data_IF_177409648064
#
_entry.id   IF_177409648064
#
_cell.length_a   1.000
_cell.length_b   1.000
_cell.length_c   1.000
_cell.angle_alpha   90.00
_cell.angle_beta   90.00
_cell.angle_gamma   90.00
#
_symmetry.space_group_name_H-M   'P 1'
#
loop_
_entity.id
_entity.type
_entity.pdbx_description
1 polymer ?
#
# COMPACT_ATOMS: atom_id res chain seq x y z
N UNK A 1 24.41 5.02 -13.94
CA UNK A 1 24.21 4.26 -12.82
C UNK A 1 23.01 3.69 -12.22
N UNK A 2 21.94 4.50 -12.36
CA UNK A 2 20.62 3.30 -11.70
C UNK A 2 20.24 2.52 -12.49
N UNK A 3 20.71 1.97 -13.79
CA UNK A 3 20.14 0.90 -14.25
C UNK A 3 21.83 -0.49 -13.35
N UNK A 4 22.55 -0.13 -13.01
CA UNK A 4 23.59 -1.28 -12.82
C UNK A 4 23.41 -1.56 -11.42
N UNK A 5 22.22 -0.65 -10.30
CA UNK A 5 21.89 -0.42 -9.25
C UNK A 5 20.70 -1.68 -9.37
N UNK A 6 19.82 -1.64 -10.20
CA UNK A 6 18.60 -2.59 -10.31
C UNK A 6 19.38 -4.27 -11.12
N UNK A 7 19.87 -4.01 -11.63
CA UNK A 7 20.59 -5.60 -11.99
C UNK A 7 21.10 -5.98 -10.86
N UNK A 8 22.26 -5.15 -10.11
CA UNK A 8 22.60 -5.74 -8.48
C UNK A 8 21.82 -6.12 -7.77
N UNK A 9 20.78 -5.49 -7.36
CA UNK A 9 19.35 -6.11 -6.89
C UNK A 9 19.11 -7.22 -7.23
N UNK A 10 18.41 -7.36 -8.74
CA UNK A 10 17.63 -8.30 -9.27
C UNK A 10 18.59 -9.44 -9.41
N UNK A 11 20.06 -9.94 -9.17
CA UNK A 11 20.83 -10.88 -9.58
C UNK A 11 21.00 -11.18 -7.85
N UNK A 12 21.47 -10.34 -6.92
CA UNK A 12 21.03 -11.01 -5.23
C UNK A 12 19.54 -11.37 -5.15
N UNK A 13 18.41 -11.22 -5.67
CA UNK A 13 17.14 -11.54 -5.46
C UNK A 13 17.14 -13.13 -6.19
N UNK A 14 17.88 -13.40 -6.95
CA UNK A 14 17.93 -14.68 -8.13
C UNK A 14 19.25 -15.42 -7.02
N UNK A 15 20.21 -15.17 -6.43
CA UNK A 15 21.01 -15.72 -5.45
C UNK A 15 20.25 -16.12 -4.19
N UNK A 16 19.80 -15.61 -3.62
CA UNK A 16 19.04 -16.01 -2.54
C UNK A 16 17.59 -16.93 -3.10
N UNK A 17 17.73 -16.96 -3.86
CA UNK A 17 16.15 -17.75 -4.49
C UNK A 17 17.17 -19.60 -4.90
N UNK A 18 18.11 -19.27 -5.24
CA UNK A 18 19.06 -20.59 -5.58
C UNK A 18 19.44 -20.82 -4.34
N UNK A 19 19.80 -20.38 -2.94
CA UNK A 19 20.02 -20.92 -2.13
C UNK A 19 18.90 -21.40 -0.88
N UNK A 20 18.00 -20.90 -1.22
CA UNK A 20 16.67 -21.12 -0.46
C UNK A 20 16.22 -22.36 -1.12
N UNK A 21 15.77 -22.60 -2.72
CA UNK A 21 15.61 -23.75 -2.78
C UNK A 21 16.55 -24.97 -2.72
N UNK A 22 17.98 -24.65 -2.98
CA UNK A 22 18.65 -25.80 -2.20
C UNK A 22 18.88 -26.24 -0.28
N UNK A 23 18.37 -25.06 -0.01
CA UNK A 23 17.90 -25.67 1.39
C UNK A 23 16.58 -26.26 1.49
N UNK A 24 15.72 -26.45 1.26
CA UNK A 24 13.90 -27.24 0.57
C UNK A 24 15.24 -28.81 0.31
N UNK A 25 15.76 -28.86 -0.01
CA UNK A 25 16.63 -30.70 -0.22
C UNK A 25 17.28 -31.21 0.80
N UNK A 26 17.68 -29.88 2.07
CA UNK A 26 18.37 -30.52 3.16
C UNK A 26 16.54 -30.72 4.15
N UNK A 27 16.34 -31.82 4.55
CA UNK A 27 15.19 -31.78 5.12
C UNK A 27 15.60 -31.24 7.08
N UNK A 28 15.99 -29.86 7.01
CA UNK A 28 16.47 -29.43 8.74
C UNK A 28 15.32 -28.46 8.27
N UNK A 29 14.32 -28.42 9.10
CA UNK A 29 13.49 -27.56 9.65
C UNK A 29 14.06 -26.37 10.21
N UNK A 30 15.27 -26.06 10.56
CA UNK A 30 16.16 -25.09 11.69
C UNK A 30 16.17 -24.36 10.29
N UNK A 31 16.93 -25.46 8.84
CA UNK A 31 17.61 -24.14 7.57
C UNK A 31 15.67 -23.30 7.06
N UNK A 32 14.69 -23.79 7.24
CA UNK A 32 13.29 -23.09 6.99
C UNK A 32 12.93 -21.68 7.57
N UNK A 33 13.17 -22.00 9.13
CA UNK A 33 12.88 -20.84 9.65
C UNK A 33 14.19 -19.88 10.00
N UNK A 34 15.48 -20.37 10.02
CA UNK A 34 16.39 -19.39 9.26
C UNK A 34 16.13 -18.28 8.67
N UNK A 35 16.04 -19.47 6.93
CA UNK A 35 15.22 -18.59 6.06
C UNK A 35 14.64 -17.49 6.25
N UNK A 36 13.60 -18.11 6.63
CA UNK A 36 12.29 -16.51 7.08
C UNK A 36 12.89 -15.83 8.06
N UNK A 37 13.87 -16.10 8.77
CA UNK A 37 14.16 -15.04 9.67
C UNK A 37 14.73 -13.69 9.30
N UNK A 38 15.83 -14.83 8.50
CA UNK A 38 16.66 -13.41 7.55
C UNK A 38 15.80 -12.62 6.35
N UNK A 39 15.11 -13.46 5.57
CA UNK A 39 13.64 -12.61 4.52
C UNK A 39 13.40 -11.60 5.00
N UNK A 40 13.16 -11.79 6.64
CA UNK A 40 11.75 -10.89 7.51
C UNK A 40 12.74 -9.46 7.73
N UNK A 41 14.43 -10.25 7.63
CA UNK A 41 15.09 -8.71 8.45
C UNK A 41 15.86 -8.37 7.10
N UNK A 42 15.77 -8.39 5.85
CA UNK A 42 16.55 -8.07 4.59
C UNK A 42 15.56 -7.74 3.40
N UNK A 43 14.16 -8.33 3.94
CA UNK A 43 12.85 -7.43 3.04
C UNK A 43 12.66 -6.49 3.40
N UNK A 44 13.23 -5.35 2.27
CA UNK A 44 13.02 -3.78 2.64
C UNK A 44 10.90 -3.94 2.43
N UNK A 45 10.73 -2.82 3.32
CA UNK A 45 9.33 -2.62 3.17
C UNK A 45 8.33 -2.89 2.06
N UNK A 46 7.91 -3.49 2.10
CA UNK A 46 7.25 -3.94 0.09
C UNK A 46 6.08 -3.19 0.70
N UNK A 47 5.29 -2.36 1.27
CA UNK A 47 4.35 -1.69 1.62
C UNK A 47 4.45 -0.19 0.46
N UNK A 48 5.80 0.19 0.33
CA UNK A 48 5.96 0.87 -0.64
C UNK A 48 5.45 0.94 -2.48
N UNK A 49 5.42 -0.39 -2.62
CA UNK A 49 5.50 -1.15 -4.13
C UNK A 49 3.85 -1.56 -4.15
N UNK A 50 3.04 -1.81 -3.02
CA UNK A 50 1.74 -2.71 -3.25
C UNK A 50 1.07 -1.40 -3.65
N UNK A 51 1.08 -0.07 -4.13
CA UNK A 51 0.00 0.43 -4.87
C UNK A 51 -0.30 0.77 -5.98
N UNK A 52 0.15 0.21 -6.64
CA UNK A 52 -0.21 -0.08 -8.35
C UNK A 52 -0.32 -1.33 -8.64
N UNK A 53 -0.66 -2.25 -7.88
CA UNK A 53 -0.30 -3.75 -8.38
C UNK A 53 -2.21 -4.42 -7.52
N UNK A 54 -2.73 -3.69 -7.17
CA UNK A 54 -3.86 -3.89 -6.23
C UNK A 54 -4.58 -5.14 -6.83
N UNK A 55 -5.10 -5.24 -7.69
CA UNK A 55 -5.72 -5.77 -8.71
C UNK A 55 -5.31 -7.68 -9.01
N UNK A 56 -4.05 -7.63 -9.63
CA UNK A 56 -3.46 -8.53 -9.68
C UNK A 56 -2.66 -9.25 -8.74
N UNK A 57 -2.48 -9.15 -7.48
CA UNK A 57 -2.28 -9.48 -5.85
C UNK A 57 -3.16 -10.07 -5.93
N UNK A 58 -4.14 -9.89 -5.23
CA UNK A 58 -5.31 -9.85 -4.71
C UNK A 58 -5.80 -11.49 -5.76
N UNK A 59 -6.00 -11.19 -7.03
CA UNK A 59 -6.41 -12.53 -8.44
C UNK A 59 -5.35 -13.78 -7.69
N UNK A 60 -4.02 -13.39 -8.06
CA UNK A 60 -2.93 -14.01 -7.61
C UNK A 60 -2.91 -14.90 -6.13
N UNK A 61 -3.03 -13.98 -5.26
CA UNK A 61 -3.75 -14.47 -3.68
C UNK A 61 -4.86 -15.13 -4.18
N UNK A 62 -5.56 -15.22 -4.54
CA UNK A 62 -6.42 -15.99 -4.39
C UNK A 62 -6.44 -17.32 -5.54
N UNK A 63 -5.88 -17.11 -5.83
CA UNK A 63 -5.83 -18.20 -6.91
C UNK A 63 -4.54 -19.24 -5.84
N UNK A 64 -3.86 -18.76 -5.39
CA UNK A 64 -2.81 -19.42 -4.45
C UNK A 64 -3.57 -20.47 -3.35
N UNK A 65 -4.58 -19.58 -2.89
CA UNK A 65 -5.15 -20.37 -1.68
C UNK A 65 -6.21 -20.94 -2.11
N UNK A 66 -6.82 -21.21 -3.29
CA UNK A 66 -7.47 -22.03 -3.84
C UNK A 66 -6.43 -23.45 -3.93
N UNK A 67 -5.41 -22.84 -4.75
CA UNK A 67 -4.48 -24.53 -5.07
C UNK A 67 -3.98 -24.86 -3.80
N UNK A 68 -3.27 -24.21 -2.65
CA UNK A 68 -3.18 -24.90 -1.29
C UNK A 68 -4.62 -25.51 -0.39
N UNK A 69 -5.61 -25.30 -0.63
CA UNK A 69 -6.80 -25.49 -0.21
C UNK A 69 -6.85 -26.75 -1.00
N UNK A 70 -6.98 -26.91 -2.57
CA UNK A 70 -7.10 -28.02 -2.82
C UNK A 70 -6.23 -29.09 -2.55
N UNK A 71 -4.67 -28.95 -2.69
CA UNK A 71 -3.82 -30.11 -2.22
C UNK A 71 -3.72 -30.45 -0.85
N UNK A 72 -4.58 -29.53 0.06
CA UNK A 72 -5.24 -30.26 1.42
C UNK A 72 -5.74 -30.93 1.84
N UNK A 73 -7.41 -30.64 1.13
CA UNK A 73 -7.92 -31.71 0.98
C UNK A 73 -7.38 -33.12 0.08
N UNK A 74 -6.66 -32.88 -0.88
CA UNK A 74 -6.51 -34.28 -1.77
C UNK A 74 -5.52 -35.00 -0.76
N UNK A 75 -4.63 -34.33 0.44
CA UNK A 75 -3.65 -35.34 1.27
C UNK A 75 -4.72 -35.68 2.19
N UNK A 76 -6.04 -35.10 2.68
CA UNK A 76 -6.56 -35.85 3.75
C UNK A 76 -7.10 -37.26 3.05
N UNK A 77 -7.24 -37.73 2.23
CA UNK A 77 -8.25 -38.18 1.24
C UNK A 77 -7.65 -39.64 1.29
N UNK A 78 -6.12 -39.77 1.56
CA UNK A 78 -5.34 -41.32 1.70
C UNK A 78 -5.12 -41.67 2.55
N UNK A 79 -6.61 -42.16 3.63
CA UNK A 79 -6.63 -43.09 4.26
C UNK A 79 -7.18 -44.15 3.93
N UNK A 80 -7.13 -45.26 3.23
CA UNK A 80 -7.69 -46.67 3.18
C UNK A 80 -6.40 -47.78 3.81
N UNK A 81 -6.67 -48.65 4.27
CA UNK A 81 -6.61 -49.66 5.13
C UNK A 81 -6.13 -51.11 4.27
N UNK A 82 -5.65 -51.87 5.24
CA UNK A 82 -5.54 -53.64 5.18
C UNK A 82 -4.04 -54.11 4.07
N UNK A 83 -3.45 -54.88 4.02
CA UNK A 83 -3.44 -56.34 5.48
C UNK A 83 -2.39 -56.31 5.84
N UNK A 84 -2.48 -56.78 7.28
CA UNK A 84 -1.57 -58.00 7.78
C UNK A 84 -0.48 -58.40 7.31
N UNK A 85 0.58 -58.63 7.91
CA UNK A 85 1.18 -59.89 7.83
C UNK A 85 2.07 -60.00 9.04
N UNK A 86 1.62 -60.70 10.04
CA UNK A 86 1.94 -61.03 11.68
C UNK A 86 3.38 -61.86 11.54
N UNK A 87 4.45 -61.36 12.23
CA UNK A 87 5.21 -62.25 13.03
C UNK A 87 5.97 -61.84 14.45
N UNK A 88 5.78 -62.59 15.39
CA UNK A 88 5.77 -62.60 16.75
C UNK A 88 8.29 -62.64 16.94
N UNK A 89 8.23 -62.10 18.11
CA UNK A 89 9.71 -62.55 18.91
C UNK A 89 10.05 -61.65 19.89
N UNK A 90 9.59 -61.95 20.99
CA UNK A 90 10.59 -61.35 22.81
C UNK A 90 10.86 -60.19 23.00
N UNK A 91 10.27 -59.71 23.75
CA UNK A 91 10.23 -59.95 25.67
C UNK A 91 11.70 -58.95 26.34
N UNK A 92 10.97 -59.03 27.10
CA UNK A 92 12.29 -58.44 28.46
C UNK A 92 12.70 -57.19 28.53
N UNK A 93 13.12 -56.14 29.56
CA UNK A 93 12.74 -56.57 30.66
C UNK A 93 12.46 -55.00 31.12
N UNK A 94 12.22 -54.32 32.57
CA UNK A 94 11.39 -53.04 32.33
C UNK A 94 12.62 -52.24 33.55
N UNK A 95 12.60 -51.15 34.50
CA UNK A 95 13.10 -50.82 35.33
C UNK A 95 13.73 -49.11 34.79
N UNK A 96 13.31 -48.25 35.21
CA UNK A 96 13.08 -47.33 37.01
C UNK A 96 12.31 -45.97 36.29
N UNK A 97 11.52 -45.99 37.40
CA UNK A 97 11.01 -44.32 37.87
C UNK A 97 12.29 -43.28 37.81
N UNK A 98 11.77 -42.36 37.47
CA UNK A 98 11.42 -40.93 37.99
C UNK A 98 11.07 -40.11 37.82
N UNK A 99 10.08 -38.89 38.37
CA UNK A 99 9.67 -37.63 38.26
C UNK A 99 10.62 -36.87 39.36
N UNK A 100 10.30 -36.12 39.65
CA UNK A 100 9.93 -34.92 39.80
C UNK A 100 9.61 -33.27 38.89
N UNK A 101 8.76 -32.38 39.02
CA UNK A 101 8.97 -31.18 39.06
C UNK A 101 8.98 -30.67 40.20
N UNK A 102 9.56 -29.20 40.08
CA UNK A 102 8.38 -28.08 40.36
C UNK A 102 9.27 -26.93 39.80
N UNK A 103 7.93 -26.06 39.44
CA UNK A 103 7.57 -24.35 39.53
C UNK A 103 9.15 -23.58 39.70
N UNK A 104 9.03 -22.64 39.02
CA UNK A 104 9.27 -21.36 39.36
C UNK A 104 8.26 -20.45 38.24
N UNK A 105 7.75 -19.69 38.73
CA UNK A 105 6.68 -18.39 38.15
C UNK A 105 7.28 -17.24 37.76
N UNK A 106 6.29 -16.25 37.40
CA UNK A 106 6.95 -15.16 36.22
C UNK A 106 7.58 -13.81 36.92
N UNK A 107 8.05 -12.90 36.02
CA UNK A 107 8.67 -11.79 36.86
C UNK A 107 7.73 -10.94 35.70
N UNK A 108 6.78 -9.94 36.07
CA UNK A 108 6.46 -8.74 35.10
C UNK A 108 7.48 -8.11 35.70
N UNK A 109 8.10 -7.37 34.96
CA UNK A 109 8.57 -6.25 34.66
C UNK A 109 7.68 -5.09 34.25
N UNK A 110 7.15 -4.67 35.47
CA UNK A 110 6.33 -3.40 35.26
C UNK A 110 7.24 -2.19 34.83
N UNK A 111 6.44 -1.33 33.91
CA UNK A 111 6.29 0.33 34.06
C UNK A 111 7.41 0.64 33.62
N UNK A 112 7.37 1.18 31.79
CA UNK A 112 7.66 2.88 31.81
C UNK A 112 7.19 3.06 30.60
N UNK A 113 5.67 3.68 31.08
CA UNK A 113 5.18 5.07 31.33
C UNK A 113 5.71 5.88 29.70
N UNK A 114 4.44 6.20 28.93
CA UNK A 114 3.94 7.13 28.10
C UNK A 114 4.55 8.45 28.53
N UNK A 115 5.07 9.27 27.45
CA UNK A 115 5.12 10.56 27.42
C UNK A 115 3.83 11.10 26.29
N UNK A 116 3.24 11.68 26.88
CA UNK A 116 1.85 11.88 25.95
C UNK A 116 2.47 13.39 25.39
N UNK A 117 1.87 13.56 24.37
CA UNK A 117 2.51 14.73 23.23
C UNK A 117 2.43 16.00 23.61
N UNK A 118 3.86 16.57 23.48
CA UNK A 118 3.73 18.21 23.89
C UNK A 118 3.47 18.78 22.54
N UNK A 119 2.25 20.29 22.90
CA UNK A 119 2.01 20.45 21.77
C UNK A 119 3.15 21.78 21.24
N UNK A 120 1.90 21.60 19.73
CA UNK A 120 2.14 23.26 18.86
C UNK A 120 3.06 24.30 19.09
N UNK A 121 4.08 24.54 18.59
CA UNK A 121 4.55 26.09 18.11
C UNK A 121 3.75 26.86 17.37
N UNK A 122 2.98 27.92 17.69
CA UNK A 122 2.31 28.50 17.42
C UNK A 122 3.02 29.29 16.03
N UNK A 123 1.91 29.31 15.41
CA UNK A 123 2.58 30.14 13.84
C UNK A 123 3.19 31.55 13.96
N UNK A 124 3.86 32.00 13.74
CA UNK A 124 4.86 33.43 13.64
C UNK A 124 3.93 34.20 12.71
N UNK A 125 3.56 35.89 12.51
CA UNK A 125 2.68 35.78 11.78
C UNK A 125 4.07 36.33 10.34
N UNK A 126 3.83 36.30 9.45
CA UNK A 126 4.58 36.44 8.17
C UNK A 126 4.07 37.49 7.19
N UNK A 127 4.90 38.56 7.90
CA UNK A 127 4.54 39.88 7.00
C UNK A 127 5.00 39.28 5.60
N UNK A 128 3.09 39.88 5.19
CA UNK A 128 2.90 39.79 3.81
C UNK A 128 3.79 41.07 3.20
N UNK A 129 4.69 40.82 2.21
CA UNK A 129 5.29 41.86 1.57
C UNK A 129 4.87 42.04 0.28
N UNK A 130 3.68 43.27 -0.03
CA UNK A 130 3.15 43.01 -1.24
C UNK A 130 4.58 43.76 -2.54
N UNK A 131 5.04 43.21 -3.65
CA UNK A 131 5.12 43.26 -4.81
C UNK A 131 5.94 42.62 -5.78
N UNK A 132 6.10 42.76 -6.98
CA UNK A 132 4.88 42.70 -7.99
C UNK A 132 3.86 42.18 -8.93
N UNK A 133 3.16 42.63 -9.24
CA UNK A 133 2.19 42.38 -10.65
C UNK A 133 3.54 41.61 -11.84
N UNK A 134 3.77 41.30 -12.59
CA UNK A 134 4.65 40.71 -13.77
C UNK A 134 3.29 40.47 -14.58
N UNK A 135 3.21 41.90 -15.54
CA UNK A 135 2.68 41.94 -16.53
C UNK A 135 3.47 40.97 -18.05
N UNK A 136 3.67 40.03 -18.35
CA UNK A 136 3.68 39.63 -19.45
C UNK A 136 2.44 39.15 -20.41
N UNK A 137 2.14 40.16 -21.48
CA UNK A 137 1.23 39.46 -22.38
C UNK A 137 2.45 39.62 -23.45
N UNK A 138 2.16 38.11 -24.19
CA UNK A 138 2.60 38.18 -25.76
C UNK A 138 1.75 38.29 -26.39
N UNK A 139 1.42 39.46 -26.96
CA UNK A 139 0.44 39.17 -28.53
C UNK A 139 0.98 38.69 -29.62
N UNK A 140 -0.50 37.26 -30.08
CA UNK A 140 -0.22 36.49 -30.69
C UNK A 140 -1.86 36.80 -31.49
N UNK A 141 -1.35 37.75 -32.44
CA UNK A 141 -1.91 37.46 -33.99
C UNK A 141 -3.39 37.24 -34.03
N UNK A 142 -3.75 38.37 -34.33
CA UNK A 142 -5.29 38.44 -34.89
C UNK A 142 -5.12 38.03 -36.20
N UNK A 143 -5.65 36.83 -36.34
CA UNK A 143 -6.52 36.30 -37.76
C UNK A 143 -7.80 36.18 -37.95
N UNK A 144 -8.81 37.35 -37.99
CA UNK A 144 -10.13 36.97 -38.34
C UNK A 144 -10.24 36.30 -39.66
N UNK A 145 -11.41 35.29 -39.79
CA UNK A 145 -11.97 35.05 -41.11
C UNK A 145 -13.09 34.52 -39.99
N UNK A 146 -14.22 35.59 -39.96
CA UNK A 146 -15.51 35.32 -39.99
C UNK A 146 -16.18 34.25 -40.81
N UNK A 147 -16.36 33.37 -40.34
CA UNK A 147 -17.93 32.98 -40.88
C UNK A 147 -18.78 32.86 -39.57
N UNK A 148 -19.77 33.79 -39.44
CA UNK A 148 -20.86 34.13 -38.58
C UNK A 148 -21.50 32.78 -37.88
N UNK A 149 -20.57 32.38 -36.56
CA UNK A 149 -21.72 31.52 -36.58
C UNK A 149 -22.92 31.59 -35.89
N UNK A 150 -23.99 30.96 -36.46
CA UNK A 150 -25.11 30.90 -36.15
C UNK A 150 -25.55 30.40 -34.36
N UNK A 151 -25.65 31.41 -34.06
CA UNK A 151 -26.14 31.57 -32.31
C UNK A 151 -26.99 30.56 -32.35
N UNK A 152 -27.10 29.44 -32.24
CA UNK A 152 -27.99 28.24 -31.79
C UNK A 152 -28.42 29.09 -30.61
N UNK A 153 -29.78 29.28 -30.03
CA UNK A 153 -30.43 29.55 -29.34
C UNK A 153 -29.85 28.42 -28.30
N UNK A 154 -30.03 28.08 -27.27
CA UNK A 154 -29.15 26.83 -26.16
C UNK A 154 -30.81 26.34 -25.71
N UNK A 155 -30.91 25.15 -26.11
CA UNK A 155 -32.61 24.97 -25.88
C UNK A 155 -32.48 24.58 -24.56
N UNK A 156 -33.88 24.87 -23.96
CA UNK A 156 -34.26 25.51 -22.80
C UNK A 156 -33.87 24.04 -21.66
N UNK A 157 -33.88 22.71 -22.13
CA UNK A 157 -33.35 21.46 -21.66
C UNK A 157 -31.81 21.39 -21.42
N UNK A 158 -31.41 22.06 -21.68
CA UNK A 158 -29.63 21.80 -21.38
C UNK A 158 -29.73 21.24 -19.83
N UNK A 159 -29.33 20.05 -19.53
CA UNK A 159 -28.95 19.79 -18.61
C UNK A 159 -27.89 20.11 -17.50
N UNK A 160 -28.15 20.60 -16.65
CA UNK A 160 -27.09 21.58 -15.90
C UNK A 160 -26.10 20.21 -15.14
N UNK A 161 -25.30 19.62 -15.19
CA UNK A 161 -23.83 18.80 -15.21
C UNK A 161 -23.52 19.73 -13.48
N UNK A 162 -24.33 18.83 -12.22
CA UNK A 162 -23.77 19.32 -11.38
C UNK A 162 -22.38 19.32 -10.35
N UNK A 163 -21.63 18.41 -11.37
CA UNK A 163 -20.39 18.85 -11.42
C UNK A 163 -19.67 19.62 -12.38
N UNK A 164 -19.80 19.89 -12.84
CA UNK A 164 -18.93 21.54 -13.72
C UNK A 164 -18.78 22.31 -12.54
N UNK A 165 -17.61 22.60 -12.73
CA UNK A 165 -17.16 23.68 -11.89
C UNK A 165 -16.93 24.91 -12.24
N UNK A 166 -17.54 25.76 -11.05
CA UNK A 166 -18.03 27.01 -10.80
C UNK A 166 -17.07 28.34 -11.43
N UNK A 167 -16.29 28.06 -11.79
CA UNK A 167 -14.94 28.57 -11.90
C UNK A 167 -13.97 27.96 -12.34
N UNK A 168 -13.18 29.20 -13.34
CA UNK A 168 -11.49 28.62 -13.90
C UNK A 168 -10.85 28.06 -12.79
N UNK A 169 -9.59 26.97 -12.91
CA UNK A 169 -8.91 26.39 -11.85
C UNK A 169 -7.50 27.71 -11.93
N UNK A 170 -7.59 27.74 -10.34
CA UNK A 170 -6.27 28.34 -10.02
C UNK A 170 -5.14 28.04 -9.62
N UNK A 171 -4.33 28.81 -9.52
CA UNK A 171 -2.96 28.19 -9.05
C UNK A 171 -2.36 28.86 -7.99
N UNK A 172 -2.16 27.45 -6.67
CA UNK A 172 -1.07 28.04 -5.85
C UNK A 172 -2.08 28.06 -4.49
N UNK A 173 -4.05 27.61 -4.42
CA UNK A 173 -4.24 27.98 -3.41
C UNK A 173 -4.89 26.85 -3.00
N UNK A 174 -5.46 25.20 -3.56
CA UNK A 174 -5.92 24.41 -3.58
C UNK A 174 -7.05 24.63 -2.68
N UNK A 175 -7.80 25.23 -3.04
CA UNK A 175 -9.04 25.26 -2.69
C UNK A 175 -10.17 24.53 -2.84
N UNK A 176 -10.12 24.04 -4.19
CA UNK A 176 -11.29 23.04 -4.96
C UNK A 176 -10.18 21.83 -5.49
N UNK A 177 -10.87 20.54 -5.87
CA UNK A 177 -10.11 19.47 -6.42
C UNK A 177 -9.33 19.87 -7.77
N UNK A 178 -10.20 20.83 -8.66
CA UNK A 178 -10.21 21.13 -10.08
C UNK A 178 -8.48 22.13 -10.31
N UNK A 179 -8.32 22.83 -8.98
CA UNK A 179 -7.26 23.82 -8.96
C UNK A 179 -6.26 23.00 -8.86
N UNK A 180 -5.19 24.08 -9.21
CA UNK A 180 -3.29 23.74 -9.33
C UNK A 180 -2.44 23.78 -8.16
N UNK A 181 -1.58 22.83 -7.86
CA UNK A 181 -0.72 23.15 -7.25
C UNK A 181 0.30 24.22 -7.41
N UNK A 182 1.25 24.57 -6.65
CA UNK A 182 2.49 25.76 -7.20
C UNK A 182 3.33 24.86 -8.03
N UNK A 183 3.05 23.30 -8.27
CA UNK A 183 4.25 22.39 -9.28
C UNK A 183 3.05 22.11 -10.60
N UNK A 184 2.31 23.40 -10.81
CA UNK A 184 1.46 22.41 -11.65
C UNK A 184 0.35 21.23 -11.72
N UNK A 185 0.34 20.49 -10.61
CA UNK A 185 -0.13 19.27 -10.46
C UNK A 185 -1.79 19.74 -10.09
N UNK A 186 -2.84 18.90 -10.45
CA UNK A 186 -4.42 18.67 -9.61
C UNK A 186 -4.35 18.80 -8.41
N UNK A 187 -4.80 19.23 -7.53
CA UNK A 187 -5.09 19.61 -5.89
C UNK A 187 -5.89 18.55 -5.69
N UNK A 188 -6.98 17.47 -6.32
CA UNK A 188 -8.02 16.63 -6.13
C UNK A 188 -7.65 16.34 -4.88
N UNK A 189 -7.63 14.98 -4.20
CA UNK A 189 -7.99 15.00 -2.62
C UNK A 189 -7.32 15.41 -1.29
N UNK A 190 -6.11 17.04 -1.78
CA UNK A 190 -5.40 17.57 -0.93
C UNK A 190 -6.10 18.92 -1.28
N UNK A 191 -7.21 18.94 -1.64
CA UNK A 191 -7.86 20.71 -1.72
C UNK A 191 -8.94 20.83 -0.73
N UNK A 192 -8.86 21.86 0.05
CA UNK A 192 -10.12 22.07 1.39
C UNK A 192 -10.98 21.29 1.04
N UNK A 193 -11.73 21.80 -0.03
CA UNK A 193 -12.86 20.33 -0.46
C UNK A 193 -13.05 19.41 0.36
N UNK A 194 -11.67 18.69 -0.27
CA UNK A 194 -11.54 17.20 0.06
C UNK A 194 -11.66 16.53 1.59
N UNK A 195 -10.33 17.78 2.56
CA UNK A 195 -10.60 17.42 3.44
C UNK A 195 -11.28 17.32 4.73
N UNK A 196 -11.53 16.15 5.75
CA UNK A 196 -12.14 16.45 6.80
C UNK A 196 -11.89 17.83 7.52
N UNK A 197 -12.87 18.62 8.44
CA UNK A 197 -12.54 19.74 8.80
C UNK A 197 -11.89 21.16 8.32
N UNK A 198 -11.54 21.12 7.19
CA UNK A 198 -10.96 21.81 6.23
C UNK A 198 -11.99 22.75 6.02
N UNK A 199 -11.78 23.99 4.59
CA UNK A 199 -13.06 24.99 4.57
C UNK A 199 -13.66 24.08 3.58
N UNK A 200 -15.16 24.29 3.54
CA UNK A 200 -15.49 23.69 2.26
C UNK A 200 -16.26 25.12 1.61
N UNK A 201 -15.33 25.27 0.34
CA UNK A 201 -15.51 25.97 -0.67
C UNK A 201 -16.63 25.81 -1.69
N UNK A 202 -17.69 26.56 -2.25
CA UNK A 202 -18.32 26.34 -3.39
C UNK A 202 -17.28 26.08 -4.75
N UNK A 203 -17.12 24.82 -4.71
CA UNK A 203 -16.41 24.37 -6.11
C UNK A 203 -17.19 23.82 -7.60
N UNK A 204 -18.48 23.49 -7.18
CA UNK A 204 -19.60 22.67 -8.02
C UNK A 204 -20.93 23.44 -8.11
N UNK A 205 -21.66 23.58 -9.81
CA UNK A 205 -22.58 24.07 -9.90
C UNK A 205 -23.44 23.13 -8.85
N UNK A 206 -23.65 22.38 -8.63
CA UNK A 206 -24.14 21.48 -7.57
C UNK A 206 -24.36 21.61 -6.39
N UNK A 207 -23.23 22.40 -5.80
CA UNK A 207 -22.39 22.46 -4.35
C UNK A 207 -23.68 23.87 -3.96
N UNK A 208 -24.73 23.75 -2.81
CA UNK A 208 -25.45 25.14 -3.11
C UNK A 208 -25.47 25.15 -1.43
#
# INVERSE_FOLDING_TARGET
MKKILTYLAWGWVGLCAVMSLGAIFAQSFTGWLGGLMWASLFAPPVWKYTKKFGFLKNFLWRVLFFLVGAILIASSSTSSPTAKVSAPIKSSAPIVRSSPSPSLSPTPVAAKSSPSPSPSPSPSPVTVDPSPVSENTPAAEVTQTEPSPLIEEPSPDAEIDPTAPVRDPVSGSCDCPYDTDRRGRSCGARSAYSKPGGTDPICYVGDR
#
